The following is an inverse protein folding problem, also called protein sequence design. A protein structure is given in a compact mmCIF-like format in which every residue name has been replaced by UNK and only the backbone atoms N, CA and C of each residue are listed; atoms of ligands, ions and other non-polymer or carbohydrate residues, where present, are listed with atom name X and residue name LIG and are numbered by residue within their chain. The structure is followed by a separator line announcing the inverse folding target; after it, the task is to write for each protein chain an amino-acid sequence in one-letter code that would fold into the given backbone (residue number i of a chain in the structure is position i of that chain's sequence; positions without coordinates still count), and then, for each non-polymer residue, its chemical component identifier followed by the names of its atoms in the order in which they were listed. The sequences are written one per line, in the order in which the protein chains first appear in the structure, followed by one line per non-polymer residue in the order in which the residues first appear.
data_IF_382376346242
#
_entry.id   IF_382376346242
#
_cell.length_a   1.000
_cell.length_b   1.000
_cell.length_c   1.000
_cell.angle_alpha   90.00
_cell.angle_beta   90.00
_cell.angle_gamma   90.00
#
_symmetry.space_group_name_H-M   'P 1'
#
loop_
_entity.id
_entity.type
_entity.pdbx_description
1 polymer ?
#
# COMPACT_ATOMS: atom_id res chain seq x y z
N UNK A 1 -13.84 2.96 7.60
CA UNK A 1 -12.72 3.23 7.13
C UNK A 1 -12.00 2.17 7.20
N UNK A 2 -12.26 0.85 7.45
CA UNK A 2 -11.60 -0.88 6.94
C UNK A 2 -11.95 -1.19 5.40
N UNK A 3 -12.89 -1.11 4.94
CA UNK A 3 -13.43 -1.44 3.67
C UNK A 3 -12.58 -0.57 2.52
N UNK A 4 -12.66 0.73 2.78
CA UNK A 4 -12.20 1.85 2.00
C UNK A 4 -10.34 1.11 2.12
N UNK A 5 -9.72 1.01 2.74
CA UNK A 5 -8.75 0.82 3.26
C UNK A 5 -8.30 -0.40 2.42
N UNK A 6 -8.67 -1.52 2.85
CA UNK A 6 -8.88 -2.71 2.51
C UNK A 6 -8.60 -2.77 0.68
N UNK A 7 -10.26 -1.78 -0.16
CA UNK A 7 -10.40 -1.84 -1.37
C UNK A 7 -9.08 -0.84 -2.15
N UNK A 8 -8.52 -0.03 -1.09
CA UNK A 8 -6.65 0.61 -1.67
C UNK A 8 -5.61 0.05 -1.56
N UNK A 9 -5.47 -1.50 -0.93
CA UNK A 9 -4.75 -2.18 -0.54
C UNK A 9 -4.60 -3.38 -1.96
N UNK A 10 -6.35 -3.64 -2.01
CA UNK A 10 -6.16 -4.32 -3.23
C UNK A 10 -5.83 -3.89 -4.55
N UNK A 11 -6.02 -2.12 -4.82
CA UNK A 11 -5.79 -1.48 -5.86
C UNK A 11 -4.16 -1.39 -6.18
N UNK A 12 -3.28 -1.86 -5.02
CA UNK A 12 -2.06 -1.23 -4.90
C UNK A 12 -1.39 -2.65 -5.35
N UNK A 13 -1.95 -3.60 -4.99
CA UNK A 13 -1.39 -5.12 -5.05
C UNK A 13 -1.81 -5.38 -7.18
N UNK A 14 -2.84 -4.98 -7.30
CA UNK A 14 -3.28 -4.79 -8.94
C UNK A 14 -2.10 -4.26 -10.28
N UNK A 15 -1.66 -2.72 -9.01
CA UNK A 15 -0.55 -2.17 -9.94
C UNK A 15 0.71 -2.78 -9.71
N UNK A 16 0.60 -4.15 -9.09
CA UNK A 16 2.20 -4.87 -9.41
C UNK A 16 2.14 -5.89 -10.17
N UNK A 17 0.73 -5.91 -10.68
CA UNK A 17 0.28 -7.78 -11.65
C UNK A 17 0.91 -7.20 -13.23
N UNK A 18 0.52 -5.94 -13.75
CA UNK A 18 1.05 -5.99 -15.25
C UNK A 18 2.38 -5.61 -15.41
N UNK A 19 2.44 -6.46 -16.78
CA UNK A 19 4.39 -6.24 -17.00
C UNK A 19 4.62 -5.28 -17.54
N UNK A 20 6.03 -5.18 -17.28
CA UNK A 20 7.08 -4.02 -17.75
C UNK A 20 6.13 -2.27 -16.56
N UNK A 21 5.00 -2.03 -16.70
CA UNK A 21 4.36 -0.87 -16.27
C UNK A 21 4.45 -0.90 -14.87
N UNK A 22 4.75 -2.14 -13.74
CA UNK A 22 4.91 -2.58 -12.73
C UNK A 22 6.06 -1.83 -11.82
N UNK A 23 7.19 -1.73 -12.44
CA UNK A 23 8.62 -0.68 -12.07
C UNK A 23 8.05 0.74 -11.67
N UNK A 24 7.18 0.84 -12.56
CA UNK A 24 6.51 2.25 -11.86
C UNK A 24 5.15 1.90 -11.28
N UNK A 25 3.87 1.42 -11.64
CA UNK A 25 2.89 1.27 -10.89
C UNK A 25 3.11 1.09 -9.92
N UNK A 26 3.96 -0.09 -9.75
CA UNK A 26 4.35 -1.23 -8.70
C UNK A 26 4.53 -0.16 -7.56
N UNK A 27 5.99 0.74 -7.51
CA UNK A 27 5.61 1.47 -6.12
C UNK A 27 5.20 2.58 -5.77
N UNK A 28 4.68 2.92 -7.22
CA UNK A 28 3.48 3.99 -6.73
C UNK A 28 1.70 3.75 -6.53
N UNK A 29 1.82 1.91 -6.40
CA UNK A 29 0.73 1.58 -6.13
C UNK A 29 0.16 1.64 -4.60
N UNK A 30 0.56 1.62 -3.83
CA UNK A 30 0.14 2.27 -2.17
C UNK A 30 -0.07 3.76 -2.65
N UNK A 31 0.21 4.52 -3.30
CA UNK A 31 -0.54 6.30 -3.22
C UNK A 31 -1.78 5.99 -4.14
N UNK A 32 -2.07 4.96 -5.29
CA UNK A 32 -2.85 4.98 -5.95
C UNK A 32 -4.32 4.18 -5.54
N UNK A 33 -3.64 3.56 -4.27
CA UNK A 33 -4.67 2.70 -3.60
C UNK A 33 -5.26 3.66 -2.66
N UNK A 34 -4.36 4.34 -2.44
CA UNK A 34 -4.90 5.45 -1.24
C UNK A 34 -5.99 6.40 -1.87
N UNK A 35 -5.46 6.72 -3.13
CA UNK A 35 -5.99 8.13 -3.79
C UNK A 35 -8.14 7.21 -3.58
N UNK A 36 -7.77 6.23 -4.17
CA UNK A 36 -9.01 5.21 -4.03
C UNK A 36 -9.92 4.97 -3.19
N UNK A 37 -8.97 4.76 -2.24
CA UNK A 37 -9.79 4.82 -0.85
C UNK A 37 -10.38 6.00 -0.33
N UNK A 38 -9.44 7.71 -0.69
CA UNK A 38 -9.78 8.51 0.16
C UNK A 38 -11.03 9.34 -0.68
N UNK A 39 -11.03 9.33 -2.36
CA UNK A 39 -11.76 9.38 -3.07
C UNK A 39 -13.08 9.23 -2.68
N UNK A 40 -13.48 7.73 -2.24
CA UNK A 40 -14.30 7.09 -2.06
C UNK A 40 -15.06 7.20 -0.59
N UNK A 41 -14.42 7.63 0.42
CA UNK A 41 -14.70 7.66 1.55
C UNK A 41 -14.76 9.30 2.22
N UNK A 42 -14.25 9.92 0.89
CA UNK A 42 -14.64 11.41 1.20
C UNK A 42 -13.40 11.55 2.64
N UNK A 43 -11.95 11.36 2.75
CA UNK A 43 -11.39 10.74 4.18
C UNK A 43 -11.27 12.69 4.38
N UNK A 44 -10.90 12.62 5.49
CA UNK A 44 -10.31 14.07 5.94
C UNK A 44 -8.88 13.85 6.27
N UNK A 45 -8.30 14.54 6.73
CA UNK A 45 -6.97 13.82 7.04
C UNK A 45 -6.41 13.23 7.79
N UNK A 46 -7.18 13.11 9.35
CA UNK A 46 -6.93 12.06 10.11
C UNK A 46 -7.23 10.74 9.59
N UNK A 47 -8.81 10.75 8.74
CA UNK A 47 -8.80 9.70 8.28
C UNK A 47 -8.09 8.81 7.68
N UNK A 48 -7.58 9.92 6.68
CA UNK A 48 -6.09 9.29 5.56
C UNK A 48 -5.00 8.65 6.24
N UNK A 49 -4.59 9.44 7.47
CA UNK A 49 -3.88 8.46 7.96
C UNK A 49 -4.01 7.46 8.63
N UNK A 50 -5.41 6.97 8.99
CA UNK A 50 -5.71 5.78 9.69
C UNK A 50 -6.29 4.75 8.45
N UNK A 51 -6.37 5.15 6.96
CA UNK A 51 -6.61 4.46 6.00
C UNK A 51 -4.68 4.09 5.56
N UNK A 52 -3.73 4.81 5.42
CA UNK A 52 -2.53 4.72 5.40
C UNK A 52 -2.30 3.52 6.62
N UNK A 53 -2.32 4.05 7.63
CA UNK A 53 -1.81 2.52 8.81
C UNK A 53 -2.69 1.16 8.33
N UNK A 54 -3.77 1.42 8.23
CA UNK A 54 -4.81 -0.14 7.81
C UNK A 54 -3.81 -0.49 6.60
N UNK A 55 -3.60 0.19 5.29
CA UNK A 55 -2.76 -0.17 4.26
C UNK A 55 -1.74 -1.06 4.53
N UNK A 56 -0.66 -0.27 5.31
CA UNK A 56 0.39 -0.59 5.78
C UNK A 56 0.47 -2.08 6.49
N UNK A 57 -0.58 -2.36 7.68
CA UNK A 57 -0.66 -3.54 8.33
C UNK A 57 -1.39 -4.26 7.74
N UNK A 58 -1.79 -4.47 6.63
CA UNK A 58 -2.37 -5.25 5.73
C UNK A 58 -1.48 -5.95 4.82
N UNK A 59 -0.20 -4.90 4.31
CA UNK A 59 1.14 -5.34 3.84
C UNK A 59 2.25 -6.15 4.38
N UNK A 60 1.79 -5.97 6.11
CA UNK A 60 2.54 -6.64 6.82
C UNK A 60 2.74 -8.21 7.09
N UNK A 61 1.37 -8.71 6.39
CA UNK A 61 0.87 -10.51 6.38
C UNK A 61 1.97 -10.73 5.42
N UNK A 62 2.02 -10.44 3.86
CA UNK A 62 2.45 -10.65 2.89
C UNK A 62 4.10 -10.76 2.97
N UNK A 63 4.55 -9.73 3.63
CA UNK A 63 5.95 -9.64 4.07
C UNK A 63 6.41 -10.58 4.73
N UNK A 64 5.46 -10.80 6.53
CA UNK A 64 5.88 -11.93 7.06
C UNK A 64 6.03 -13.41 6.32
N UNK A 65 5.38 -13.19 5.20
CA UNK A 65 5.38 -14.67 4.70
C UNK A 65 6.36 -14.69 3.73
N UNK A 66 6.89 -13.68 3.11
CA UNK A 66 7.88 -13.96 2.00
C UNK A 66 8.93 -13.69 2.87
N UNK A 67 9.26 -13.00 4.11
CA UNK A 67 10.46 -13.33 4.97
C UNK A 67 10.45 -14.64 5.36
N UNK A 68 9.39 -15.58 6.18
CA UNK A 68 9.27 -16.92 6.06
C UNK A 68 9.72 -17.62 5.62
N UNK A 69 9.00 -18.21 4.59
CA UNK A 69 8.92 -18.99 3.65
C UNK A 69 10.01 -18.80 2.15
N UNK A 70 10.70 -17.02 1.55
CA UNK A 70 11.02 -16.85 0.57
C UNK A 70 12.31 -18.04 0.39
N UNK A 71 12.97 -17.93 1.15
CA UNK A 71 14.21 -19.60 0.99
C UNK A 71 13.85 -20.58 0.30
N UNK A 72 12.49 -21.17 0.63
CA UNK A 72 11.68 -22.64 0.41
C UNK A 72 11.13 -22.63 -0.63
N UNK A 73 11.28 -21.26 -1.30
CA UNK A 73 10.53 -21.71 -2.68
C UNK A 73 11.15 -20.37 -4.21
N UNK A 74 12.37 -19.87 -3.52
CA UNK A 74 13.40 -19.68 -4.37
C UNK A 74 13.80 -20.83 -5.34
N UNK A 75 13.67 -20.61 -6.73
CA UNK A 75 14.57 -21.90 -7.10
C UNK A 75 16.04 -21.22 -7.50
N UNK A 76 16.91 -20.01 -7.00
CA UNK A 76 17.93 -19.69 -6.41
C UNK A 76 18.69 -19.91 -5.59
N UNK A 77 19.49 -21.01 -5.00
CA UNK A 77 19.60 -20.90 -3.49
C UNK A 77 21.00 -19.41 -3.32
N UNK A 78 21.06 -18.56 -4.11
CA UNK A 78 21.77 -17.56 -3.97
C UNK A 78 21.28 -16.50 -3.13
N UNK A 79 19.73 -16.55 -3.12
CA UNK A 79 18.50 -15.33 -2.86
C UNK A 79 18.53 -15.53 -1.47
N UNK A 80 18.60 -16.95 -1.02
CA UNK A 80 18.75 -16.77 0.73
C UNK A 80 19.44 -15.15 1.31
N UNK A 81 18.13 -14.21 1.11
CA UNK A 81 18.20 -13.48 2.61
C UNK A 81 18.54 -13.42 3.70
N UNK A 82 19.49 -12.93 4.47
CA UNK A 82 18.86 -13.13 5.52
C UNK A 82 18.05 -12.73 6.25
N UNK A 83 17.51 -13.54 7.58
CA UNK A 83 16.13 -13.00 8.11
C UNK A 83 16.00 -11.91 8.33
N UNK A 84 17.20 -11.56 9.15
CA UNK A 84 17.15 -9.89 9.75
C UNK A 84 17.03 -8.83 8.65
N UNK A 85 17.80 -9.12 7.59
CA UNK A 85 17.83 -8.06 6.56
C UNK A 85 16.15 -7.85 5.74
N UNK A 86 15.41 -8.93 5.60
CA UNK A 86 14.51 -9.12 5.04
C UNK A 86 13.66 -8.77 6.58
N UNK A 87 13.43 -8.54 7.35
CA UNK A 87 12.42 -7.78 8.23
C UNK A 87 12.89 -6.61 8.43
N UNK A 88 14.23 -5.85 8.13
CA UNK A 88 14.36 -5.01 7.99
C UNK A 88 13.84 -3.99 6.51
N UNK A 89 13.67 -4.61 5.76
CA UNK A 89 13.32 -4.66 4.49
C UNK A 89 11.71 -4.33 4.37
N UNK A 90 11.36 -5.32 4.78
CA UNK A 90 9.74 -5.67 4.80
C UNK A 90 9.23 -4.45 5.44
N UNK A 91 9.69 -4.18 7.03
CA UNK A 91 9.40 -2.99 7.53
C UNK A 91 9.37 -1.82 6.63
N UNK A 92 10.33 -1.04 6.11
CA UNK A 92 10.55 -0.24 5.01
C UNK A 92 9.59 -0.34 4.07
N UNK A 93 8.92 -1.40 3.66
CA UNK A 93 8.36 -1.24 2.72
C UNK A 93 6.65 -1.20 3.47
N UNK A 94 6.40 -1.49 4.69
CA UNK A 94 5.55 -1.47 5.46
C UNK A 94 4.84 0.14 6.01
N UNK A 95 6.06 0.72 6.35
CA UNK A 95 6.10 2.15 6.31
C UNK A 95 5.74 3.19 5.18
N UNK A 96 6.39 2.58 3.60
CA UNK A 96 6.34 3.17 2.74
C UNK A 96 4.39 3.15 2.43
N UNK A 97 4.36 2.17 2.09
CA UNK A 97 2.67 1.74 2.30
C UNK A 97 2.10 2.48 2.92
N UNK A 98 2.34 2.28 4.08
CA UNK A 98 1.31 3.33 5.04
C UNK A 98 1.49 5.02 4.42
N UNK A 99 2.81 5.82 4.79
CA UNK A 99 2.58 6.73 4.25
C UNK A 99 2.42 7.65 2.50
N UNK A 100 2.63 6.62 1.83
CA UNK A 100 1.98 6.98 0.53
C UNK A 100 0.62 6.80 0.16
N UNK A 101 -0.01 5.15 0.76
CA UNK A 101 -1.25 5.24 0.93
C UNK A 101 -1.88 6.25 1.85
N UNK A 102 -1.63 6.83 2.88
CA UNK A 102 -1.70 7.84 3.48
C UNK A 102 -2.19 9.34 2.73
N UNK A 103 -1.01 10.23 2.02
CA UNK A 103 -0.60 11.00 1.26
C UNK A 103 -1.86 10.99 -0.17
N UNK A 104 -2.05 9.94 -1.01
CA UNK A 104 -3.01 9.70 -1.44
C UNK A 104 -4.27 9.59 -1.85
N UNK A 105 -4.67 9.43 -0.43
CA UNK A 105 -5.65 9.53 0.63
C UNK A 105 -6.17 10.68 0.83
N UNK A 106 -5.25 11.42 1.88
CA UNK A 106 -5.62 13.08 1.77
C UNK A 106 -5.76 13.89 0.44
N UNK A 107 -5.08 13.83 -0.32
CA UNK A 107 -5.41 14.61 -1.70
C UNK A 107 -6.38 14.25 -2.51
N UNK A 108 -7.21 13.07 -2.42
CA UNK A 108 -8.17 12.93 -3.23
C UNK A 108 -9.60 13.08 -2.41
N UNK A 109 -9.41 12.49 -0.89
CA UNK A 109 -10.14 12.83 -0.06
C UNK A 109 -10.70 14.34 0.13
N UNK A 110 -9.46 15.49 0.28
CA UNK A 110 -9.87 16.97 -0.22
C UNK A 110 -10.43 17.33 -1.60
N UNK A 111 -10.25 16.98 -2.30
CA UNK A 111 -10.40 16.91 -3.34
C UNK A 111 -11.90 16.67 -3.64
N UNK A 112 -12.27 15.40 -3.32
CA UNK A 112 -13.93 14.93 -3.45
C UNK A 112 -15.01 15.67 -2.26
N UNK A 113 -13.95 16.33 -1.16
CA UNK A 113 -14.55 16.93 -0.69
C UNK A 113 -15.71 18.48 -0.89
N UNK A 114 -14.54 18.69 -1.66
CA UNK A 114 -14.55 20.12 -2.33
C UNK A 114 -15.58 20.05 -3.50
N UNK A 115 -15.26 19.55 -4.24
CA UNK A 115 -16.77 19.24 -5.65
C UNK A 115 -17.86 18.76 -5.38
N UNK A 116 -18.42 18.65 -3.94
CA UNK A 116 -19.71 18.84 -3.88
C UNK A 116 -20.10 19.60 -3.12
N UNK A 117 -19.29 21.06 -2.30
CA UNK A 117 -19.18 22.02 -1.84
C UNK A 117 -19.76 23.21 -2.79
N UNK A 118 -19.48 22.87 -4.59
CA UNK A 118 -19.64 23.60 -5.44
C UNK A 118 -21.02 23.37 -5.98
N UNK A 119 -21.50 22.19 -6.08
CA UNK A 119 -22.59 21.79 -6.67
C UNK A 119 -24.09 22.14 -5.86
#
# INVERSE_FOLDING_TARGET
MFKNALIGFIVAILCTVPPLIHFISGPLGPFIGGWIAGSRSKASPEQSLTIGVIMGALVLGPVLLIVKFGSSISPIEDLNMDTTLGLFIGLGITFYVAILGAIGSAIAGHMANKSESTD
#
